data_IF_887291587843
#
_entry.id   IF_887291587843
#
_cell.length_a   1.000
_cell.length_b   1.000
_cell.length_c   1.000
_cell.angle_alpha   90.00
_cell.angle_beta   90.00
_cell.angle_gamma   90.00
#
_symmetry.space_group_name_H-M   'P 1'
#
loop_
_entity.id
_entity.type
_entity.pdbx_description
1 polymer ?
#
# COMPACT_ATOMS: atom_id res chain seq x y z
N UNK A 1 -23.16 20.53 -12.58
CA UNK A 1 -21.36 19.66 -11.87
C UNK A 1 -21.30 20.01 -10.71
N UNK A 2 -21.90 18.59 -9.90
CA UNK A 2 -21.07 18.57 -8.61
C UNK A 2 -19.63 18.59 -8.73
N UNK A 3 -19.03 19.14 -7.58
CA UNK A 3 -17.84 19.12 -7.13
C UNK A 3 -17.19 17.26 -6.49
N UNK A 4 -16.45 17.51 -6.97
CA UNK A 4 -15.62 15.71 -6.46
C UNK A 4 -15.35 15.98 -5.20
N UNK A 5 -16.14 14.98 -3.85
CA UNK A 5 -15.67 15.01 -2.63
C UNK A 5 -14.50 15.25 -2.41
N UNK A 6 -14.01 15.89 -1.73
CA UNK A 6 -12.53 16.45 -1.05
C UNK A 6 -11.90 14.82 -1.07
N UNK A 7 -10.56 14.91 -1.31
CA UNK A 7 -9.63 13.71 -1.75
C UNK A 7 -8.46 14.35 -0.37
N UNK A 8 -7.60 13.59 0.33
CA UNK A 8 -6.51 13.38 0.77
C UNK A 8 -5.68 13.19 0.02
N UNK A 9 -5.39 12.91 -1.10
CA UNK A 9 -4.45 12.75 -2.06
C UNK A 9 -4.69 11.93 -3.62
N UNK A 10 -4.33 12.50 -4.96
CA UNK A 10 -4.78 11.92 -5.66
C UNK A 10 -3.09 10.88 -6.64
N UNK A 11 -3.51 10.35 -7.24
CA UNK A 11 -2.50 8.97 -7.55
C UNK A 11 -3.18 8.71 -9.57
N UNK A 12 -2.18 7.89 -10.12
CA UNK A 12 -2.18 7.58 -10.84
C UNK A 12 -1.16 7.01 -11.67
N UNK A 13 -0.70 5.77 -12.75
CA UNK A 13 0.02 5.02 -13.23
C UNK A 13 0.61 5.92 -14.37
N UNK A 14 2.28 6.08 -14.03
CA UNK A 14 3.04 6.64 -15.30
C UNK A 14 2.59 7.64 -16.23
N UNK A 15 1.74 6.36 -17.34
CA UNK A 15 1.07 6.47 -18.52
C UNK A 15 -0.42 7.55 -18.49
N UNK A 16 -0.54 7.90 -17.15
CA UNK A 16 -2.03 8.44 -16.73
C UNK A 16 -3.08 7.67 -17.46
N UNK A 17 -3.54 7.08 -17.73
CA UNK A 17 -4.71 6.02 -18.22
C UNK A 17 -5.60 5.95 -17.31
N UNK A 18 -4.79 5.27 -16.07
CA UNK A 18 -5.62 4.80 -14.44
C UNK A 18 -4.99 5.90 -13.60
N UNK A 19 -6.47 7.08 -13.08
CA UNK A 19 -5.97 7.64 -11.80
C UNK A 19 -6.99 7.36 -10.65
N UNK A 20 -6.89 7.66 -9.88
CA UNK A 20 -7.24 7.23 -8.33
C UNK A 20 -7.06 8.55 -7.29
N UNK A 21 -8.21 8.66 -6.35
CA UNK A 21 -8.03 9.29 -4.94
C UNK A 21 -8.09 8.19 -3.78
N UNK A 22 -7.22 9.18 -2.78
CA UNK A 22 -7.65 8.92 -1.35
C UNK A 22 -8.31 9.46 -0.75
N UNK A 23 -9.68 8.79 -0.58
CA UNK A 23 -10.71 9.75 0.47
C UNK A 23 -9.98 10.03 2.38
N UNK A 24 -9.14 9.55 2.23
CA UNK A 24 -8.30 9.93 3.59
C UNK A 24 -6.99 9.43 3.72
N UNK A 25 -6.69 9.48 4.58
CA UNK A 25 -5.40 9.10 5.27
C UNK A 25 -4.80 7.54 5.57
N UNK A 26 -4.28 7.10 5.26
CA UNK A 26 -3.82 5.81 5.37
C UNK A 26 -3.77 5.25 6.38
N UNK A 27 -3.68 4.08 7.07
CA UNK A 27 -3.48 3.02 7.62
C UNK A 27 -2.60 3.29 8.57
N UNK A 28 -1.59 3.27 7.93
CA UNK A 28 -0.15 3.05 8.02
C UNK A 28 0.05 2.52 6.81
N UNK A 29 1.69 3.24 6.60
CA UNK A 29 2.87 2.95 5.73
C UNK A 29 4.06 1.98 5.71
N UNK A 30 4.10 1.12 4.89
CA UNK A 30 4.87 -0.19 5.00
C UNK A 30 6.30 0.53 4.45
N UNK A 31 7.49 0.44 4.82
CA UNK A 31 8.49 0.19 3.99
C UNK A 31 8.67 -1.54 3.96
N UNK A 32 8.42 -2.64 2.91
CA UNK A 32 8.85 -3.44 3.36
C UNK A 32 9.79 -4.25 2.18
N UNK A 33 10.78 -4.42 3.14
CA UNK A 33 12.33 -4.99 2.46
C UNK A 33 12.32 -6.51 2.27
N UNK A 34 11.13 -7.16 2.41
CA UNK A 34 11.35 -8.93 1.40
C UNK A 34 11.49 -8.26 0.08
N UNK A 35 12.24 -9.91 -0.21
CA UNK A 35 12.56 -9.95 -1.61
C UNK A 35 11.77 -10.29 -2.36
N UNK A 36 10.12 -10.46 -2.20
CA UNK A 36 8.94 -10.05 -2.84
C UNK A 36 9.07 -8.83 -3.55
N UNK A 37 8.72 -8.06 -2.35
CA UNK A 37 8.61 -6.50 -2.51
C UNK A 37 9.48 -6.08 -3.27
N UNK A 38 10.73 -6.26 -3.26
CA UNK A 38 11.82 -5.98 -4.02
C UNK A 38 11.82 -6.85 -5.79
N UNK A 39 11.38 -7.23 -5.84
CA UNK A 39 11.18 -8.30 -6.99
C UNK A 39 9.75 -7.17 -8.06
N UNK A 40 8.84 -7.11 -6.73
CA UNK A 40 7.66 -6.25 -7.66
C UNK A 40 7.83 -4.82 -7.69
N UNK A 41 8.21 -3.95 -7.13
CA UNK A 41 8.72 -2.90 -7.17
C UNK A 41 10.20 -2.47 -8.65
N UNK A 42 10.72 -3.18 -8.26
CA UNK A 42 12.08 -3.57 -9.03
C UNK A 42 13.34 -2.15 -8.42
N UNK A 43 13.07 -2.06 -7.49
CA UNK A 43 13.32 -1.27 -6.42
C UNK A 43 14.19 -2.10 -5.19
N UNK A 44 15.00 -1.45 -3.89
CA UNK A 44 15.15 -2.22 -2.26
C UNK A 44 14.50 -2.58 -1.90
N UNK A 45 13.16 -1.99 -1.99
CA UNK A 45 11.73 -2.02 -0.89
C UNK A 45 10.47 -1.58 -1.78
N UNK A 46 9.71 -1.90 -1.16
CA UNK A 46 7.81 -1.28 -1.65
C UNK A 46 7.53 -0.34 -0.44
N UNK A 47 7.42 1.00 -0.91
CA UNK A 47 6.59 1.84 -0.05
C UNK A 47 5.04 1.38 -0.09
N UNK A 48 4.09 0.78 1.43
CA UNK A 48 3.21 0.42 0.50
C UNK A 48 2.03 1.46 1.94
N UNK A 49 1.28 2.44 1.17
CA UNK A 49 0.33 2.85 1.76
C UNK A 49 -1.31 1.73 2.48
N UNK A 50 -1.28 1.28 3.51
CA UNK A 50 -2.48 0.78 3.23
C UNK A 50 -3.42 1.10 4.28
N UNK A 51 -4.52 0.98 2.90
CA UNK A 51 -5.87 2.05 3.16
C UNK A 51 -7.31 0.83 2.99
N UNK A 52 -8.57 1.22 3.61
CA UNK A 52 -9.56 0.53 3.00
C UNK A 52 -9.88 1.09 1.71
N UNK A 53 -10.39 -0.15 0.89
CA UNK A 53 -10.44 -0.56 -0.51
C UNK A 53 -11.03 0.43 -1.10
N UNK A 54 -12.39 0.82 -0.35
CA UNK A 54 -14.00 1.61 -0.58
C UNK A 54 -12.96 3.17 -0.75
N UNK A 55 -12.25 3.21 0.37
CA UNK A 55 -11.30 4.83 0.29
C UNK A 55 -10.77 5.18 -0.86
N UNK A 56 -10.41 4.03 -2.01
CA UNK A 56 -10.01 4.45 -3.16
C UNK A 56 -11.10 4.34 -4.39
N UNK A 57 -10.66 5.22 -4.67
CA UNK A 57 -11.64 5.70 -5.97
C UNK A 57 -10.84 6.12 -6.94
N UNK A 58 -11.34 5.36 -8.02
CA UNK A 58 -11.23 5.45 -9.34
C UNK A 58 -11.83 6.88 -10.01
N UNK A 59 -11.25 7.79 -10.57
CA UNK A 59 -10.98 8.88 -11.07
C UNK A 59 -11.19 8.84 -12.70
N UNK A 60 -10.29 8.05 -13.45
CA UNK A 60 -10.07 7.61 -14.91
C UNK A 60 -9.49 6.21 -14.98
N UNK A 61 -9.73 5.43 -16.00
CA UNK A 61 -9.83 4.17 -16.34
C UNK A 61 -10.29 3.19 -15.38
N UNK A 62 -9.47 1.77 -15.63
CA UNK A 62 -9.63 1.01 -15.16
C UNK A 62 -8.41 0.18 -15.21
N UNK A 63 -7.94 -0.04 -14.03
CA UNK A 63 -6.75 -1.15 -13.68
C UNK A 63 -6.84 -2.72 -14.25
N UNK A 64 -5.88 -3.73 -14.41
CA UNK A 64 -6.18 -4.86 -14.27
C UNK A 64 -6.36 -5.89 -13.11
N UNK A 65 -6.20 -6.75 -12.72
CA UNK A 65 -6.06 -7.72 -11.59
C UNK A 65 -4.98 -8.86 -12.65
N UNK A 66 -3.49 -9.00 -11.51
CA UNK A 66 -2.75 -9.61 -12.14
C UNK A 66 -2.32 -10.94 -10.62
N UNK A 67 -2.99 -12.12 -10.68
CA UNK A 67 -2.77 -12.90 -9.49
C UNK A 67 -0.85 -13.00 -9.77
N UNK A 68 -0.59 -12.98 -8.79
CA UNK A 68 1.00 -12.83 -8.40
C UNK A 68 1.49 -13.60 -6.65
N UNK A 69 2.63 -14.27 -7.09
CA UNK A 69 3.05 -15.36 -5.96
C UNK A 69 3.40 -14.16 -4.80
N UNK A 70 3.49 -14.87 -3.48
CA UNK A 70 3.98 -13.72 -2.50
C UNK A 70 4.73 -14.61 -1.11
N UNK A 71 5.23 -13.86 -0.54
CA UNK A 71 6.14 -14.78 0.41
C UNK A 71 5.20 -15.78 1.15
N UNK A 72 4.41 -14.88 1.04
CA UNK A 72 2.83 -16.31 2.34
C UNK A 72 2.69 -17.71 1.57
N UNK A 73 3.14 -17.36 0.70
CA UNK A 73 2.76 -18.85 0.00
C UNK A 73 1.11 -18.97 -0.64
N UNK A 74 0.65 -17.83 0.07
CA UNK A 74 -1.06 -17.77 -0.41
C UNK A 74 -1.17 -16.79 -1.17
N UNK A 75 0.03 -15.78 -2.08
CA UNK A 75 -0.35 -15.00 -3.42
C UNK A 75 -0.98 -13.80 -2.70
N UNK A 76 -1.14 -12.97 -3.47
CA UNK A 76 -2.05 -11.45 -4.04
C UNK A 76 -2.51 -11.40 -5.44
N UNK A 77 -3.20 -10.41 -5.03
CA UNK A 77 -3.73 -9.96 -6.65
C UNK A 77 -3.38 -7.90 -6.50
N UNK A 78 -2.44 -8.09 -8.19
CA UNK A 78 -2.14 -6.70 -8.04
C UNK A 78 -2.62 -5.90 -9.14
N UNK A 79 -3.60 -4.90 -8.94
CA UNK A 79 -3.94 -3.33 -9.35
C UNK A 79 -2.77 -2.99 -10.26
N UNK A 80 -2.63 -3.19 -11.16
CA UNK A 80 -1.63 -3.04 -12.83
C UNK A 80 -2.44 -2.19 -13.29
N UNK A 81 -1.97 -0.86 -14.20
CA UNK A 81 -2.23 -0.58 -15.50
C UNK A 81 -2.46 -1.67 -16.50
N UNK A 82 -3.05 -1.70 -17.50
CA UNK A 82 -3.41 -1.91 -18.78
C UNK A 82 -2.20 -1.87 -19.55
N UNK A 83 -1.70 -0.63 -19.81
CA UNK A 83 -1.43 0.29 -20.76
C UNK A 83 0.62 0.30 -20.53
N UNK A 84 0.85 0.76 -19.39
CA UNK A 84 2.34 0.96 -18.55
C UNK A 84 2.66 -0.37 -18.13
N UNK A 85 1.29 -1.38 -17.21
CA UNK A 85 1.73 -2.52 -16.81
C UNK A 85 1.99 -1.37 -14.90
N UNK A 86 2.16 -0.61 -14.50
CA UNK A 86 2.73 0.03 -13.09
C UNK A 86 1.45 -0.66 -12.04
N UNK A 87 2.06 -1.19 -11.25
CA UNK A 87 1.20 -1.89 -10.03
C UNK A 87 1.15 -0.33 -9.23
N UNK A 88 -0.22 -0.36 -8.95
CA UNK A 88 -0.99 0.66 -7.87
C UNK A 88 -1.28 0.25 -7.09
N UNK A 89 -1.79 -0.74 -6.08
CA UNK A 89 -2.20 -1.50 -5.16
C UNK A 89 -2.28 -3.18 -5.34
N UNK A 90 -1.54 -3.75 -4.12
CA UNK A 90 -2.17 -5.13 -3.35
C UNK A 90 -3.32 -5.68 -2.59
N UNK A 91 -3.73 -6.23 -3.01
CA UNK A 91 -4.70 -7.29 -2.44
C UNK A 91 -3.77 -8.45 -1.95
N UNK A 92 -3.69 -8.19 -0.37
CA UNK A 92 -3.04 -9.23 -0.14
C UNK A 92 -3.76 -10.38 0.71
N UNK A 93 -3.73 -11.78 0.40
CA UNK A 93 -4.32 -13.04 0.83
C UNK A 93 -5.19 -12.38 2.58
N UNK A 94 -3.75 -12.36 3.34
CA UNK A 94 -3.89 -12.12 4.85
C UNK A 94 -4.87 -11.13 5.21
N UNK A 95 -4.94 -10.02 4.26
CA UNK A 95 -5.96 -8.97 4.50
C UNK A 95 -7.30 -9.02 3.89
N UNK A 96 -7.10 -9.63 2.57
CA UNK A 96 -8.65 -9.84 1.97
C UNK A 96 -8.45 -8.56 1.05
N UNK A 97 -9.94 -8.46 0.04
CA UNK A 97 -10.27 -7.65 -0.48
C UNK A 97 -10.71 -5.93 0.07
N UNK A 98 -10.92 -6.01 1.11
CA UNK A 98 -11.14 -4.83 2.13
C UNK A 98 -10.22 -3.92 2.52
N UNK A 99 -8.79 -4.34 2.11
CA UNK A 99 -7.55 -3.48 2.07
C UNK A 99 -7.01 -3.61 0.59
N UNK A 100 -6.34 -2.34 0.33
CA UNK A 100 -5.06 -1.83 -0.44
C UNK A 100 -4.78 -1.29 0.20
N UNK A 101 -2.97 -2.16 -0.91
CA UNK A 101 -2.12 -2.02 -0.20
C UNK A 101 -0.92 -0.84 -1.44
N UNK A 102 -1.52 0.59 -1.41
CA UNK A 102 -1.36 1.39 -3.10
C UNK A 102 0.11 1.75 -1.97
N UNK A 103 0.64 1.64 -3.84
CA UNK A 103 2.26 1.87 -4.02
C UNK A 103 2.45 3.41 -4.11
N UNK A 104 2.80 3.96 -2.72
CA UNK A 104 3.39 5.36 -2.62
C UNK A 104 4.13 6.29 -3.70
N UNK A 105 4.78 5.69 -4.34
CA UNK A 105 4.96 6.46 -5.58
C UNK A 105 4.53 6.39 -6.46
N UNK A 106 3.16 6.06 -6.52
CA UNK A 106 2.23 6.35 -7.87
C UNK A 106 1.26 7.52 -7.51
N UNK A 107 1.37 8.17 -6.18
CA UNK A 107 0.83 9.39 -5.96
C UNK A 107 1.51 10.65 -6.73
N UNK A 108 0.71 11.96 -6.77
CA UNK A 108 1.31 12.96 -7.21
C UNK A 108 2.07 13.50 -6.19
N UNK A 109 1.94 13.09 -5.10
CA UNK A 109 3.05 14.30 -4.56
C UNK A 109 3.00 12.79 -3.01
N UNK A 110 3.93 11.80 -3.53
CA UNK A 110 4.42 10.96 -2.76
C UNK A 110 5.61 11.15 -1.42
N UNK A 111 6.31 12.04 -0.96
CA UNK A 111 6.84 12.58 -0.01
C UNK A 111 5.65 12.37 1.13
N UNK A 112 4.47 13.15 1.57
CA UNK A 112 3.50 13.17 2.15
C UNK A 112 3.49 12.08 2.55
N UNK A 113 3.60 10.89 2.47
CA UNK A 113 3.35 9.36 3.17
C UNK A 113 5.04 8.94 3.09
N UNK A 114 5.80 9.03 3.80
CA UNK A 114 6.86 8.67 4.27
C UNK A 114 6.32 7.46 5.30
N UNK A 115 7.25 6.28 5.36
CA UNK A 115 7.25 5.14 6.08
C UNK A 115 7.10 5.34 7.46
N UNK A 116 6.37 4.86 8.18
CA UNK A 116 5.92 4.70 9.79
C UNK A 116 6.24 3.91 10.24
N UNK A 117 6.75 2.63 9.04
CA UNK A 117 7.66 1.26 10.07
C UNK A 117 8.20 0.71 8.91
N UNK A 118 9.82 0.16 8.67
CA UNK A 118 10.48 -0.45 8.12
C UNK A 118 9.89 -1.97 8.67
N UNK A 119 9.69 -3.25 7.45
CA UNK A 119 9.30 -4.88 8.03
C UNK A 119 10.02 -5.49 6.83
N UNK A 120 10.49 -6.48 7.51
CA UNK A 120 11.22 -7.75 6.78
C UNK A 120 12.33 -7.25 6.55
N UNK A 121 13.60 -6.34 7.62
CA UNK A 121 14.60 -5.61 7.23
C UNK A 121 15.85 -6.66 7.62
N UNK A 122 15.53 -7.80 7.63
CA UNK A 122 16.62 -8.80 7.59
C UNK A 122 17.21 -9.77 5.79
N UNK A 123 15.91 -9.11 5.04
CA UNK A 123 15.89 -9.17 3.51
C UNK A 123 16.83 -7.71 3.21
N UNK A 124 17.02 -6.24 4.05
CA UNK A 124 17.17 -5.43 3.21
C UNK A 124 18.30 -5.53 2.68
N UNK A 125 18.87 -4.96 1.70
CA UNK A 125 19.80 -4.85 0.78
C UNK A 125 21.05 -4.33 1.76
N UNK A 126 22.17 -4.95 2.05
CA UNK A 126 23.30 -4.24 2.45
C UNK A 126 23.01 -2.09 2.72
N UNK A 127 23.77 -1.57 1.15
CA UNK A 127 23.79 -0.13 1.39
C UNK A 127 22.56 0.80 1.98
N UNK A 128 21.15 -0.06 1.58
CA UNK A 128 20.39 0.77 2.17
C UNK A 128 20.15 2.09 3.35
N UNK A 129 19.94 2.53 3.96
CA UNK A 129 20.13 3.33 5.37
C UNK A 129 18.94 3.62 6.06
N UNK A 130 18.61 2.73 6.91
CA UNK A 130 17.40 2.76 7.85
C UNK A 130 17.73 4.52 8.67
N UNK A 131 16.93 5.44 8.66
CA UNK A 131 17.12 6.03 9.28
C UNK A 131 17.18 6.22 10.67
N UNK A 132 18.46 6.58 11.23
CA UNK A 132 18.12 6.86 13.34
C UNK A 132 16.84 6.78 13.68
N UNK A 133 16.29 6.27 14.58
CA UNK A 133 15.26 6.00 15.15
C UNK A 133 13.75 5.58 14.15
N UNK A 134 14.34 5.45 13.19
CA UNK A 134 12.98 4.92 12.19
C UNK A 134 12.53 3.57 12.69
N UNK A 135 11.35 3.32 13.09
CA UNK A 135 10.66 1.96 13.58
C UNK A 135 11.15 1.08 12.44
N UNK A 136 12.02 -0.12 12.98
CA UNK A 136 12.24 -1.26 11.91
C UNK A 136 11.86 -2.50 12.92
N UNK A 137 11.88 -3.86 12.34
CA UNK A 137 11.99 -4.97 12.51
C UNK A 137 12.40 -6.00 11.68
N UNK A 138 13.00 -6.92 11.85
CA UNK A 138 13.74 -8.57 11.13
C UNK A 138 12.76 -8.36 10.13
N UNK A 139 11.63 -8.88 10.39
CA UNK A 139 9.74 -9.41 10.09
C UNK A 139 8.81 -8.58 10.18
N UNK A 140 7.51 -9.15 10.71
CA UNK A 140 6.36 -8.00 11.34
C UNK A 140 6.23 -7.84 12.67
N UNK A 141 5.30 -7.01 12.88
CA UNK A 141 4.98 -6.59 14.23
C UNK A 141 3.74 -6.76 14.78
N UNK A 142 3.66 -6.69 15.67
CA UNK A 142 2.39 -6.51 16.37
C UNK A 142 1.58 -5.32 16.21
N UNK A 143 0.27 -5.01 15.41
CA UNK A 143 -0.63 -4.03 15.18
C UNK A 143 -0.83 -3.15 16.43
N UNK A 144 -0.89 -3.83 17.48
CA UNK A 144 -0.93 -2.98 18.58
C UNK A 144 0.00 -2.35 19.20
N UNK A 145 1.03 -2.59 19.13
CA UNK A 145 2.70 -1.46 18.84
C UNK A 145 2.81 -0.50 18.07
N UNK A 146 1.97 -0.63 16.99
CA UNK A 146 2.15 0.63 15.76
C UNK A 146 1.46 0.89 15.46
N UNK A 147 0.10 0.43 15.31
CA UNK A 147 -0.78 1.25 14.54
C UNK A 147 -1.65 2.11 15.92
N UNK A 148 -1.83 3.28 15.29
CA UNK A 148 -2.64 4.55 15.79
C UNK A 148 -3.79 3.90 16.39
N UNK A 149 -4.51 4.41 17.59
CA UNK A 149 -5.51 3.98 18.20
C UNK A 149 -6.74 4.24 16.92
N UNK A 150 -6.85 5.24 16.33
CA UNK A 150 -7.45 5.82 15.14
C UNK A 150 -7.53 4.46 14.03
N UNK A 151 -6.32 4.24 13.57
CA UNK A 151 -6.37 3.20 12.23
C UNK A 151 -7.00 1.90 13.19
N UNK A 152 -6.75 1.36 14.52
CA UNK A 152 -6.97 0.29 15.01
C UNK A 152 -8.93 0.46 14.97
N UNK A 153 -8.70 1.36 15.36
CA UNK A 153 -10.66 1.25 15.56
C UNK A 153 -11.51 1.45 13.90
N UNK A 154 -10.67 1.83 12.86
CA UNK A 154 -11.18 1.85 11.46
C UNK A 154 -10.61 0.90 11.21
N UNK A 155 -9.78 -0.08 11.17
CA UNK A 155 -9.55 -1.50 11.14
C UNK A 155 -10.89 -2.73 11.45
N UNK A 156 -11.18 -2.49 12.81
CA UNK A 156 -11.97 -3.45 13.62
C UNK A 156 -13.25 -2.93 13.01
N UNK A 157 -13.56 -2.13 12.67
CA UNK A 157 -15.08 -1.64 11.73
C UNK A 157 -15.23 -2.23 10.09
N UNK A 158 -13.84 -2.23 10.02
CA UNK A 158 -14.13 -2.84 8.39
C UNK A 158 -14.09 -4.79 8.69
N UNK A 159 -13.39 -5.10 9.51
CA UNK A 159 -13.83 -6.60 10.06
C UNK A 159 -15.05 -6.79 10.91
N UNK A 160 -15.05 -6.39 12.11
CA UNK A 160 -16.61 -6.56 12.41
C UNK A 160 -18.11 -5.96 11.43
N UNK A 161 -17.95 -5.54 10.52
CA UNK A 161 -18.94 -5.71 9.43
C UNK A 161 -19.20 -7.12 8.71
N UNK A 162 -18.06 -8.26 9.05
CA UNK A 162 -18.48 -9.29 7.99
C UNK A 162 -18.71 -10.43 9.35
N UNK A 163 -19.65 -10.27 10.46
CA UNK A 163 -20.38 -11.04 11.39
C UNK A 163 -21.80 -10.74 10.38
#
# INVERSE_FOLDING_TARGET
MTDPAPSFAEGGCTCRAVRFSLASAPLIVHCCHCRWCQRESGASFALNAVIEAERVRLLKGSPVLVVTPSASGKGQRIARCADCHIALWSHYAGAGDALRFVRVGTLDDPDRLPPDIHIYTESKQPWVAIPAGARAVPQYYRRSEVWSAESLARRERLLGTKG
#
